data_IF_296345405770
#
_entry.id   IF_296345405770
#
_cell.length_a   1.000
_cell.length_b   1.000
_cell.length_c   1.000
_cell.angle_alpha   90.00
_cell.angle_beta   90.00
_cell.angle_gamma   90.00
#
_symmetry.space_group_name_H-M   'P 1'
#
loop_
_entity.id
_entity.type
_entity.pdbx_description
1 polymer ?
#
# COMPACT_ATOMS: atom_id res chain seq x y z
N UNK A 1 -8.56 6.67 -12.30
CA UNK A 1 -7.79 5.20 -12.49
C UNK A 1 -9.14 3.96 -12.59
N UNK A 2 -8.94 3.14 -13.21
CA UNK A 2 -9.46 1.64 -13.11
C UNK A 2 -8.58 0.78 -12.76
N UNK A 3 -9.30 -0.18 -12.53
CA UNK A 3 -8.89 -1.60 -11.85
C UNK A 3 -7.77 -1.57 -11.13
N UNK A 4 -7.39 -2.96 -10.49
CA UNK A 4 -6.56 -2.94 -9.16
C UNK A 4 -4.67 -2.94 -9.75
N UNK A 5 -4.99 -2.94 -11.36
CA UNK A 5 -3.78 -3.25 -11.40
C UNK A 5 -2.85 -1.63 -11.21
N UNK A 6 -1.68 -2.10 -10.40
CA UNK A 6 -0.59 -1.06 -10.20
C UNK A 6 -1.40 -0.38 -9.34
N UNK A 7 -2.13 -0.65 -8.38
CA UNK A 7 -2.74 0.06 -7.19
C UNK A 7 -1.80 0.50 -6.24
N UNK A 8 -0.60 -0.13 -5.89
CA UNK A 8 0.35 0.44 -4.74
C UNK A 8 1.13 1.54 -5.56
N UNK A 9 1.49 1.54 -7.02
CA UNK A 9 2.58 2.41 -7.60
C UNK A 9 1.42 3.52 -7.57
N UNK A 10 0.22 3.59 -7.90
CA UNK A 10 -0.76 4.51 -8.14
C UNK A 10 -0.91 5.48 -7.02
N UNK A 11 -0.68 4.47 -5.68
CA UNK A 11 -1.03 5.30 -5.02
C UNK A 11 0.37 6.25 -4.12
N UNK A 12 1.23 5.47 -4.30
CA UNK A 12 3.11 5.57 -3.86
C UNK A 12 3.30 7.25 -4.51
N UNK A 13 2.89 6.94 -6.10
CA UNK A 13 3.27 8.19 -6.62
C UNK A 13 2.40 9.70 -6.25
N UNK A 14 0.92 9.29 -5.81
CA UNK A 14 -0.23 10.03 -5.74
C UNK A 14 0.56 10.74 -4.49
N UNK A 15 0.70 9.86 -3.09
CA UNK A 15 1.96 10.69 -2.52
C UNK A 15 2.72 11.37 -2.45
N UNK A 16 3.73 10.63 -3.25
CA UNK A 16 4.80 11.80 -3.39
C UNK A 16 4.96 13.08 -4.45
N UNK A 17 3.34 12.62 -5.56
CA UNK A 17 3.31 14.25 -6.14
C UNK A 17 2.38 14.98 -5.65
N UNK A 18 1.64 14.64 -4.15
CA UNK A 18 0.68 15.82 -3.34
C UNK A 18 -0.71 15.82 -4.27
N UNK A 19 -0.91 14.64 -5.39
CA UNK A 19 -2.09 15.04 -5.94
C UNK A 19 -3.25 14.14 -5.53
N UNK A 20 -4.21 13.88 -5.46
CA UNK A 20 -5.71 13.50 -5.27
C UNK A 20 -5.55 12.40 -6.48
N UNK A 21 -6.26 10.87 -5.88
CA UNK A 21 -6.18 9.81 -6.96
C UNK A 21 -7.80 9.61 -6.69
N UNK A 22 -8.56 8.76 -7.57
CA UNK A 22 -9.83 7.91 -7.61
C UNK A 22 -9.56 6.50 -8.10
N UNK A 23 -9.45 5.71 -8.22
CA UNK A 23 -9.51 4.56 -8.53
C UNK A 23 -11.15 3.40 -8.29
N UNK A 24 -11.67 3.46 -9.14
CA UNK A 24 -12.84 2.66 -9.38
C UNK A 24 -12.72 1.21 -10.27
N UNK A 25 -13.44 0.53 -10.23
CA UNK A 25 -13.57 -0.99 -11.09
C UNK A 25 -12.47 -1.43 -10.24
N UNK A 26 -12.10 -1.44 -9.06
CA UNK A 26 -11.78 -2.69 -8.71
C UNK A 26 -12.16 -3.82 -8.54
N UNK A 27 -11.91 -4.97 -9.31
CA UNK A 27 -12.51 -6.24 -9.45
C UNK A 27 -14.06 -6.31 -9.25
N UNK A 28 -14.55 -5.32 -10.34
CA UNK A 28 -15.84 -5.30 -10.13
C UNK A 28 -16.38 -6.96 -10.97
N UNK A 29 -15.63 -7.51 -11.40
CA UNK A 29 -16.23 -9.02 -11.91
C UNK A 29 -15.61 -10.58 -10.98
N UNK A 30 -14.73 -10.17 -10.14
CA UNK A 30 -14.35 -10.94 -9.55
C UNK A 30 -15.44 -11.24 -8.56
N UNK A 31 -15.93 -12.97 -8.45
CA UNK A 31 -16.25 -13.47 -6.72
C UNK A 31 -16.29 -12.70 -5.97
N UNK A 32 -15.02 -12.58 -5.86
CA UNK A 32 -15.02 -11.13 -4.61
C UNK A 32 -14.63 -10.28 -5.01
N UNK A 33 -15.58 -9.41 -5.42
CA UNK A 33 -15.31 -8.14 -5.90
C UNK A 33 -14.28 -6.70 -4.53
N UNK A 34 -13.77 -5.71 -5.26
CA UNK A 34 -13.20 -4.82 -4.29
C UNK A 34 -11.96 -5.21 -4.03
N UNK A 35 -11.46 -3.96 -3.02
CA UNK A 35 -9.47 -4.57 -2.88
C UNK A 35 -9.56 -5.70 -1.56
N UNK A 36 -8.38 -6.21 -1.81
CA UNK A 36 -7.81 -7.35 -0.92
C UNK A 36 -7.40 -7.02 0.30
N UNK A 37 -7.78 -7.63 1.46
CA UNK A 37 -7.38 -7.45 2.40
C UNK A 37 -5.79 -6.57 2.59
N UNK A 38 -4.86 -7.11 1.90
CA UNK A 38 -3.14 -6.50 1.70
C UNK A 38 -3.55 -5.10 1.32
N UNK A 39 -4.13 -5.13 0.00
CA UNK A 39 -4.31 -3.46 -0.39
C UNK A 39 -4.89 -2.75 0.99
N UNK A 40 -6.26 -3.06 1.22
CA UNK A 40 -6.54 -2.38 2.25
C UNK A 40 -5.63 -2.05 3.60
N UNK A 41 -4.81 -3.07 3.74
CA UNK A 41 -3.75 -2.93 4.68
C UNK A 41 -2.79 -2.12 4.22
N UNK A 42 -2.75 -1.57 2.92
CA UNK A 42 -1.59 -1.09 2.07
C UNK A 42 -1.92 0.59 2.52
N UNK A 43 -2.99 0.90 2.54
CA UNK A 43 -3.63 2.78 2.68
C UNK A 43 -3.80 2.96 3.80
N UNK A 44 -3.44 2.00 4.90
CA UNK A 44 -3.75 1.79 6.29
C UNK A 44 -1.89 2.16 6.84
N UNK A 45 -1.02 1.74 5.80
CA UNK A 45 -0.02 2.00 6.02
C UNK A 45 0.38 3.57 5.80
N UNK A 46 0.18 3.73 4.77
CA UNK A 46 0.17 5.06 3.77
C UNK A 46 -0.22 6.30 4.96
N UNK A 47 -1.66 6.01 5.38
CA UNK A 47 -2.10 6.76 6.19
C UNK A 47 -1.11 6.74 7.80
N UNK A 48 -0.42 5.70 8.18
CA UNK A 48 0.09 5.90 9.19
C UNK A 48 1.67 6.56 9.48
N UNK A 49 2.02 6.71 7.80
CA UNK A 49 3.02 7.20 7.28
C UNK A 49 3.10 8.50 6.79
N UNK A 50 1.67 9.38 6.72
CA UNK A 50 1.60 10.17 5.87
C UNK A 50 0.76 11.01 7.40
N UNK A 51 0.69 12.59 7.21
CA UNK A 51 -0.75 13.10 8.11
C UNK A 51 -1.31 14.26 7.27
N UNK A 52 -2.42 14.02 7.76
CA UNK A 52 -3.93 14.94 6.81
C UNK A 52 -4.27 13.77 5.65
N UNK A 53 -3.55 12.56 5.66
CA UNK A 53 -4.54 11.79 4.58
C UNK A 53 -5.82 11.89 4.37
N UNK A 54 -6.86 12.03 3.83
CA UNK A 54 -7.86 11.46 3.55
C UNK A 54 -8.44 10.64 2.53
N UNK A 55 -8.85 9.23 3.23
CA UNK A 55 -9.08 8.34 2.49
C UNK A 55 -10.61 7.43 2.54
N UNK A 56 -11.14 7.75 1.65
CA UNK A 56 -12.63 7.13 1.53
C UNK A 56 -12.84 5.55 0.55
N UNK A 57 -13.54 4.39 1.40
CA UNK A 57 -13.85 3.32 0.44
C UNK A 57 -15.34 2.98 0.42
N UNK A 58 -15.83 3.26 -1.25
CA UNK A 58 -17.21 2.35 -0.93
C UNK A 58 -17.71 1.37 -0.15
N UNK A 59 -18.62 0.97 0.13
CA UNK A 59 -19.55 -0.12 0.99
C UNK A 59 -19.04 -1.41 0.02
N UNK A 60 -19.01 -1.21 -1.20
CA UNK A 60 -18.50 -3.29 -2.04
C UNK A 60 -16.91 -2.87 -1.99
N UNK A 61 -15.97 -2.00 -1.72
CA UNK A 61 -14.72 -1.77 -2.04
C UNK A 61 -14.25 -1.40 -3.38
N UNK A 62 -14.96 -1.17 -4.49
CA UNK A 62 -14.85 -1.01 -5.92
C UNK A 62 -14.34 -0.51 -6.54
N UNK A 63 -14.32 1.25 -5.08
CA UNK A 63 -13.90 2.49 -5.36
C UNK A 63 -13.09 3.20 -4.36
N UNK A 64 -11.78 3.17 -4.78
CA UNK A 64 -10.94 3.81 -3.80
C UNK A 64 -10.70 5.48 -4.13
N UNK A 65 -10.88 6.62 -2.93
CA UNK A 65 -10.47 8.08 -3.17
C UNK A 65 -9.55 7.97 -2.09
N UNK A 66 -8.42 8.57 -2.84
CA UNK A 66 -6.57 9.12 -1.46
C UNK A 66 -6.59 10.33 -1.95
N UNK A 67 -6.98 10.84 -0.74
CA UNK A 67 -6.10 12.23 -1.16
C UNK A 67 -4.75 12.48 -0.37
N UNK A 68 -3.24 12.50 -0.91
CA UNK A 68 -2.46 12.30 0.07
C UNK A 68 -2.13 13.04 0.77
N UNK A 69 -1.63 13.00 1.98
CA UNK A 69 -1.39 13.82 3.25
C UNK A 69 0.35 14.45 2.75
N UNK A 70 0.83 15.13 4.51
CA UNK A 70 2.37 14.95 4.21
C UNK A 70 3.23 13.94 4.91
N UNK A 71 4.15 13.60 4.40
CA UNK A 71 5.27 12.48 4.80
C UNK A 71 6.02 12.35 5.71
N UNK A 72 5.34 12.58 6.89
CA UNK A 72 6.15 12.59 8.62
C UNK A 72 7.19 11.85 8.75
N UNK A 73 7.13 10.70 8.58
CA UNK A 73 7.65 9.73 9.31
C UNK A 73 7.47 9.45 10.75
N UNK A 74 8.70 9.46 11.19
CA UNK A 74 9.14 9.35 13.04
C UNK A 74 9.22 7.75 13.78
N UNK A 75 8.83 7.81 14.71
CA UNK A 75 9.06 6.41 15.71
C UNK A 75 8.45 5.86 15.71
N UNK A 76 8.13 4.46 16.17
CA UNK A 76 7.46 3.54 17.10
C UNK A 76 5.80 3.21 16.51
N UNK A 77 6.40 3.53 14.96
CA UNK A 77 5.21 3.19 13.91
C UNK A 77 5.25 1.32 13.55
N UNK A 78 4.43 0.56 14.27
CA UNK A 78 3.93 -0.93 13.61
C UNK A 78 3.04 -0.71 12.99
N UNK A 79 3.50 -1.82 12.07
CA UNK A 79 2.02 -2.26 10.93
C UNK A 79 2.21 -3.81 10.94
N UNK A 80 0.85 -4.08 11.58
CA UNK A 80 0.68 -5.57 11.07
C UNK A 80 0.24 -5.69 10.00
N UNK A 81 0.89 -6.71 8.87
CA UNK A 81 0.53 -6.87 7.81
C UNK A 81 0.00 -8.22 7.30
N UNK A 82 -0.91 -8.33 6.45
CA UNK A 82 -1.58 -10.03 6.71
C UNK A 82 -1.19 -10.63 5.98
N UNK A 83 -1.32 -12.21 6.00
CA UNK A 83 -0.54 -13.25 5.32
C UNK A 83 -1.01 -13.27 4.00
N UNK A 84 -1.63 -12.75 3.23
CA UNK A 84 -2.15 -12.92 1.99
C UNK A 84 -0.97 -11.93 0.95
N UNK A 85 -0.19 -11.23 1.59
CA UNK A 85 1.35 -10.76 0.93
C UNK A 85 2.81 -10.56 2.09
N UNK A 86 4.13 -11.29 1.56
CA UNK A 86 4.92 -10.59 2.13
C UNK A 86 5.07 -8.97 2.78
N UNK A 87 6.07 -9.25 3.52
CA UNK A 87 6.59 -7.84 4.09
C UNK A 87 7.15 -6.77 2.98
N UNK A 88 8.15 -7.23 2.15
CA UNK A 88 8.59 -6.82 0.51
C UNK A 88 7.03 -6.24 0.06
N UNK A 89 6.09 -6.62 -0.05
CA UNK A 89 5.04 -5.62 -0.42
C UNK A 89 5.06 -4.04 0.19
N UNK A 90 5.15 -4.44 1.42
CA UNK A 90 4.64 -2.55 2.12
C UNK A 90 6.02 -2.20 2.09
N UNK A 91 7.56 -2.72 2.61
CA UNK A 91 8.42 -2.25 2.42
C UNK A 91 9.50 -1.40 1.41
N UNK A 92 8.66 -2.37 -0.28
CA UNK A 92 9.26 -1.04 -1.33
C UNK A 92 8.50 -0.16 -1.22
N UNK A 93 7.42 0.71 -0.85
CA UNK A 93 6.50 1.67 -0.78
C UNK A 93 7.10 2.31 0.35
N UNK A 94 7.74 1.75 1.89
CA UNK A 94 8.16 2.92 2.51
C UNK A 94 9.95 3.31 2.05
N UNK A 95 10.80 2.32 1.27
CA UNK A 95 12.03 1.95 0.70
C UNK A 95 11.88 4.13 -0.06
N UNK A 96 10.65 4.04 -0.80
CA UNK A 96 10.07 4.96 -2.12
C UNK A 96 10.01 6.29 -1.02
N UNK A 97 9.14 6.48 -0.10
CA UNK A 97 8.23 7.30 0.90
C UNK A 97 9.51 8.01 2.08
N UNK A 98 10.56 7.20 2.89
CA UNK A 98 11.06 7.25 3.75
C UNK A 98 12.31 8.34 3.10
N UNK A 99 12.89 8.57 2.22
CA UNK A 99 13.94 10.00 2.01
C UNK A 99 12.92 11.47 1.80
N UNK A 100 11.54 10.99 1.67
CA UNK A 100 10.83 12.45 1.48
C UNK A 100 10.35 12.48 2.80
N UNK A 101 10.57 11.99 3.83
CA UNK A 101 9.86 12.26 4.65
C UNK A 101 10.73 13.63 5.97
N UNK A 102 9.82 14.39 6.27
CA UNK A 102 9.78 15.37 7.02
C UNK A 102 10.96 14.61 8.53
N UNK A 103 11.09 13.83 9.09
CA UNK A 103 11.60 13.10 10.00
C UNK A 103 12.16 11.43 9.97
N UNK A 104 12.82 11.53 10.16
CA UNK A 104 13.55 10.00 10.25
C UNK A 104 12.62 8.67 10.37
N UNK A 105 12.54 8.07 9.19
CA UNK A 105 11.32 6.69 9.35
C UNK A 105 11.98 5.20 10.21
N UNK A 106 10.96 5.39 11.47
CA UNK A 106 11.36 3.52 11.53
C UNK A 106 10.39 3.25 12.05
N UNK A 107 9.75 2.41 10.54
CA UNK A 107 8.76 1.33 10.80
C UNK A 107 8.94 0.07 11.24
N UNK A 108 7.94 -0.39 12.50
CA UNK A 108 8.24 -2.32 12.71
C UNK A 108 7.34 -2.81 11.43
N UNK A 109 7.09 -3.79 10.30
CA UNK A 109 6.71 -4.62 9.93
C UNK A 109 6.52 -5.58 10.53
N UNK A 110 5.22 -6.61 10.92
CA UNK A 110 4.86 -7.47 11.62
C UNK A 110 3.89 -8.82 10.37
N UNK A 111 4.72 -9.30 9.91
CA UNK A 111 3.51 -10.30 9.61
C UNK A 111 4.78 -11.14 8.55
N UNK A 112 4.51 -12.31 7.56
CA UNK A 112 5.14 -13.30 7.13
C UNK A 112 6.03 -12.97 5.98
N UNK A 113 7.41 -12.93 6.23
CA UNK A 113 8.67 -12.52 5.68
C UNK A 113 9.08 -12.90 4.09
N UNK A 114 8.37 -13.99 3.81
CA UNK A 114 8.25 -14.46 2.29
C UNK A 114 7.28 -14.91 2.19
N UNK A 115 6.38 -14.55 0.76
CA UNK A 115 5.27 -15.09 0.16
C UNK A 115 6.29 -16.21 -1.18
N UNK A 116 5.38 -16.72 -1.03
CA UNK A 116 5.82 -17.54 -2.72
C UNK A 116 5.41 -16.52 -3.84
N UNK A 117 4.76 -15.23 -3.45
CA UNK A 117 4.37 -14.75 -4.82
C UNK A 117 4.82 -12.92 -4.71
N UNK A 118 5.90 -12.89 -4.35
CA UNK A 118 6.64 -11.99 -4.10
C UNK A 118 7.83 -11.60 -4.86
N UNK A 119 8.38 -10.45 -5.54
CA UNK A 119 9.63 -10.35 -6.41
C UNK A 119 10.94 -10.84 -5.58
N UNK A 120 11.31 -10.72 -4.60
CA UNK A 120 11.98 -11.17 -4.09
C UNK A 120 11.78 -12.39 -4.29
N UNK A 121 11.10 -13.42 -4.45
CA UNK A 121 11.26 -15.10 -5.10
C UNK A 121 11.68 -15.42 -6.59
N UNK A 122 12.22 -14.46 -7.29
CA UNK A 122 12.70 -14.48 -8.57
C UNK A 122 13.94 -15.42 -9.14
N UNK A 123 14.31 -15.59 -7.75
CA UNK A 123 15.44 -17.43 -8.01
C UNK A 123 15.21 -18.88 -8.08
N UNK A 124 13.72 -18.77 -8.10
CA UNK A 124 13.43 -20.41 -8.65
C UNK A 124 13.24 -20.41 -10.50
N UNK A 125 14.31 -20.46 -11.12
CA UNK A 125 13.87 -20.92 -12.22
C UNK A 125 14.08 -22.32 -12.17
N UNK A 126 13.27 -23.17 -13.10
CA UNK A 126 13.24 -24.42 -13.06
C UNK A 126 14.32 -25.59 -13.41
N UNK A 127 14.96 -26.39 -12.91
CA UNK A 127 16.32 -26.92 -13.86
C UNK A 127 15.49 -27.94 -14.69
#
# INVERSE_FOLDING_TARGET
YQGSNYLRQRLVLSTISGRPVVITDIRVKDEQPGLRDYEASFVRLLDKVCDGSDISIDETGTTLRYTPGQIIGGSGLVHTCPNSRGLTYFLEALLLLAPLAKQPMTVRLKGVTNSGTDPANRSALPA
#
